data_IF_649878450338
#
_entry.id   IF_649878450338
#
_cell.length_a   1.000
_cell.length_b   1.000
_cell.length_c   1.000
_cell.angle_alpha   90.00
_cell.angle_beta   90.00
_cell.angle_gamma   90.00
#
_symmetry.space_group_name_H-M   'P 1'
#
loop_
_entity.id
_entity.type
_entity.pdbx_description
1 polymer ?
#
# COMPACT_ATOMS: atom_id res chain seq x y z
N UNK A 1 -78.27 -112.17 63.06
CA UNK A 1 -77.67 -110.48 64.27
C UNK A 1 -76.42 -110.84 63.61
N UNK A 2 -75.73 -110.31 62.56
CA UNK A 2 -75.92 -109.14 61.99
C UNK A 2 -76.24 -109.51 60.27
N UNK A 3 -76.94 -109.43 59.47
CA UNK A 3 -77.34 -110.40 58.26
C UNK A 3 -76.67 -109.09 57.74
N UNK A 4 -75.92 -108.85 57.00
CA UNK A 4 -74.31 -108.37 56.08
C UNK A 4 -75.70 -108.60 54.57
N UNK A 5 -75.90 -107.12 54.63
CA UNK A 5 -76.59 -107.55 53.04
C UNK A 5 -76.14 -107.28 51.93
N UNK A 6 -76.96 -108.90 50.52
CA UNK A 6 -76.09 -108.98 50.11
C UNK A 6 -75.07 -108.10 48.97
N UNK A 7 -76.12 -106.99 48.98
CA UNK A 7 -75.37 -105.32 48.17
C UNK A 7 -73.78 -105.08 48.30
N UNK A 8 -73.66 -105.21 49.96
CA UNK A 8 -72.23 -104.90 50.45
C UNK A 8 -70.87 -106.05 50.05
N UNK A 9 -71.46 -107.13 50.22
CA UNK A 9 -71.04 -108.40 49.19
C UNK A 9 -71.03 -108.49 48.06
N UNK A 10 -71.74 -108.13 47.65
CA UNK A 10 -71.22 -108.38 45.96
C UNK A 10 -70.55 -106.82 45.57
N UNK A 11 -70.67 -105.39 46.71
CA UNK A 11 -69.54 -104.25 46.25
C UNK A 11 -68.17 -104.82 46.49
N UNK A 12 -68.21 -105.47 47.65
CA UNK A 12 -66.83 -105.90 48.08
C UNK A 12 -66.17 -106.82 46.86
N UNK A 13 -66.61 -107.62 46.73
CA UNK A 13 -66.31 -108.71 45.22
C UNK A 13 -65.81 -107.89 44.40
N UNK A 14 -67.06 -106.98 43.68
CA UNK A 14 -66.41 -106.36 42.74
C UNK A 14 -65.01 -105.72 43.22
N UNK A 15 -64.92 -104.74 44.05
CA UNK A 15 -63.68 -104.22 44.21
C UNK A 15 -62.25 -105.43 44.46
N UNK A 16 -62.47 -106.44 44.27
CA UNK A 16 -61.56 -107.64 45.13
C UNK A 16 -61.25 -107.98 43.56
N UNK A 17 -61.89 -108.35 42.80
CA UNK A 17 -61.98 -108.36 41.44
C UNK A 17 -61.26 -107.54 40.67
N UNK A 18 -61.32 -105.93 40.57
CA UNK A 18 -60.80 -105.43 39.76
C UNK A 18 -59.34 -104.99 40.78
N UNK A 19 -58.71 -104.96 41.64
CA UNK A 19 -57.87 -105.00 42.51
C UNK A 19 -56.95 -106.42 41.96
N UNK A 20 -57.25 -107.72 41.88
CA UNK A 20 -57.03 -109.08 41.21
C UNK A 20 -56.60 -109.18 40.25
N UNK A 21 -57.58 -108.12 39.28
CA UNK A 21 -57.03 -107.40 37.73
C UNK A 21 -55.98 -106.60 37.75
N UNK A 22 -56.08 -105.46 38.26
CA UNK A 22 -54.68 -104.63 38.06
C UNK A 22 -53.50 -105.62 38.92
N UNK A 23 -53.33 -106.21 40.25
CA UNK A 23 -52.57 -107.08 40.00
C UNK A 23 -51.66 -107.92 39.03
N UNK A 24 -52.70 -108.32 38.27
CA UNK A 24 -52.15 -109.23 37.45
C UNK A 24 -51.97 -108.17 36.56
N UNK A 25 -51.92 -107.36 35.59
CA UNK A 25 -51.85 -106.52 34.72
C UNK A 25 -50.32 -106.03 35.01
N UNK A 26 -50.23 -105.76 36.59
CA UNK A 26 -49.14 -104.95 36.93
C UNK A 26 -47.92 -106.16 37.09
N UNK A 27 -48.15 -107.49 37.65
CA UNK A 27 -47.57 -108.61 37.84
C UNK A 27 -47.06 -109.08 36.04
N UNK A 28 -47.92 -108.88 35.13
CA UNK A 28 -47.88 -109.05 33.38
C UNK A 28 -46.48 -108.08 33.28
N UNK A 29 -46.42 -106.90 33.71
CA UNK A 29 -45.69 -105.81 33.35
C UNK A 29 -44.23 -105.50 34.07
N UNK A 30 -43.92 -106.35 35.31
CA UNK A 30 -42.94 -105.79 36.16
C UNK A 30 -42.03 -107.43 36.21
N UNK A 31 -42.56 -108.57 35.75
CA UNK A 31 -41.86 -109.80 35.83
C UNK A 31 -41.41 -110.36 34.06
N UNK A 32 -40.02 -109.85 34.23
CA UNK A 32 -39.59 -109.44 33.14
C UNK A 32 -39.36 -110.73 32.03
N UNK A 33 -39.26 -112.04 32.87
CA UNK A 33 -39.05 -113.45 31.95
C UNK A 33 -40.14 -113.54 31.57
N UNK A 34 -41.25 -113.57 32.64
CA UNK A 34 -42.99 -113.93 32.21
C UNK A 34 -43.55 -112.97 31.11
N UNK A 35 -42.89 -111.59 30.82
CA UNK A 35 -43.64 -111.07 30.13
C UNK A 35 -42.67 -110.96 28.63
N UNK A 36 -41.32 -111.54 28.50
CA UNK A 36 -40.69 -111.92 27.28
C UNK A 36 -41.29 -113.54 27.00
N UNK A 37 -41.38 -113.93 27.84
CA UNK A 37 -41.89 -115.25 27.13
C UNK A 37 -43.33 -115.35 26.56
N UNK A 38 -44.26 -114.44 26.95
CA UNK A 38 -45.29 -114.61 26.37
C UNK A 38 -45.43 -114.00 25.57
N UNK A 39 -44.63 -112.59 25.35
CA UNK A 39 -44.20 -111.60 24.16
C UNK A 39 -44.06 -112.98 22.67
N UNK A 40 -42.94 -113.75 23.41
CA UNK A 40 -42.41 -114.34 22.14
C UNK A 40 -43.22 -115.25 21.91
N UNK A 41 -43.99 -115.99 22.55
CA UNK A 41 -45.14 -116.82 21.93
C UNK A 41 -46.44 -116.31 21.44
N UNK A 42 -46.56 -115.29 21.44
CA UNK A 42 -48.03 -114.22 20.91
C UNK A 42 -47.05 -113.62 19.49
N UNK A 43 -46.10 -113.31 19.99
CA UNK A 43 -45.46 -112.70 18.66
C UNK A 43 -44.90 -114.04 17.38
N UNK A 44 -44.95 -115.36 17.83
CA UNK A 44 -44.98 -116.36 17.60
C UNK A 44 -46.35 -117.09 16.70
N UNK A 45 -47.12 -116.95 17.55
CA UNK A 45 -48.42 -117.38 16.97
C UNK A 45 -49.27 -116.39 16.11
N UNK A 46 -48.67 -115.16 16.44
CA UNK A 46 -49.55 -114.04 15.02
C UNK A 46 -48.41 -114.11 13.64
N UNK A 47 -47.36 -114.62 13.92
CA UNK A 47 -46.55 -114.70 12.55
C UNK A 47 -47.19 -116.15 11.75
N UNK A 48 -47.50 -117.50 12.86
CA UNK A 48 -47.75 -118.66 12.07
C UNK A 48 -49.00 -118.47 11.84
N UNK A 49 -49.86 -117.57 12.55
CA UNK A 49 -51.55 -117.02 11.91
C UNK A 49 -51.02 -116.58 10.40
N UNK A 50 -50.13 -116.07 10.28
CA UNK A 50 -50.12 -115.13 9.12
C UNK A 50 -49.00 -116.50 7.45
N UNK A 51 -49.19 -117.23 8.14
CA UNK A 51 -48.25 -118.72 7.00
C UNK A 51 -46.76 -117.96 6.50
N UNK A 52 -46.29 -117.44 8.14
CA UNK A 52 -45.02 -116.98 7.61
C UNK A 52 -44.04 -117.48 9.10
N UNK A 53 -43.00 -118.59 8.29
CA UNK A 53 -41.85 -119.01 9.49
C UNK A 53 -41.15 -118.26 9.49
N UNK A 54 -40.69 -117.34 10.26
CA UNK A 54 -39.86 -116.37 10.76
C UNK A 54 -39.06 -116.98 12.08
N UNK A 55 -37.59 -117.37 11.89
CA UNK A 55 -36.35 -118.29 12.56
C UNK A 55 -36.92 -117.78 14.06
N UNK A 56 -36.96 -118.34 15.16
CA UNK A 56 -37.16 -117.53 16.58
C UNK A 56 -35.69 -117.05 17.08
N UNK A 57 -34.46 -117.31 16.77
CA UNK A 57 -33.46 -116.37 16.80
C UNK A 57 -34.02 -115.01 16.72
N UNK A 58 -34.84 -114.29 15.67
CA UNK A 58 -34.89 -112.93 14.68
C UNK A 58 -35.73 -112.32 15.87
N UNK A 59 -37.01 -113.02 16.54
CA UNK A 59 -38.14 -112.80 17.03
C UNK A 59 -37.20 -112.67 18.97
N UNK A 60 -36.60 -113.28 19.01
CA UNK A 60 -35.23 -112.49 20.59
C UNK A 60 -34.82 -111.43 20.42
N UNK A 61 -34.15 -111.65 18.82
CA UNK A 61 -32.80 -110.13 18.78
C UNK A 61 -34.04 -109.00 19.06
N UNK A 62 -35.04 -109.33 18.27
CA UNK A 62 -36.50 -107.87 17.95
C UNK A 62 -36.49 -107.34 19.50
N UNK A 63 -37.33 -108.15 20.04
CA UNK A 63 -38.03 -108.33 21.35
C UNK A 63 -36.72 -107.75 22.76
N UNK A 64 -35.37 -107.59 22.58
CA UNK A 64 -34.47 -107.22 23.09
C UNK A 64 -33.94 -105.63 22.76
N UNK A 65 -34.07 -105.46 21.35
CA UNK A 65 -33.76 -104.58 21.39
C UNK A 65 -35.49 -103.43 21.86
N UNK A 66 -35.83 -103.70 21.73
CA UNK A 66 -37.53 -102.73 21.47
C UNK A 66 -37.20 -103.08 23.26
N UNK A 67 -37.00 -103.23 24.25
CA UNK A 67 -36.41 -103.06 25.92
C UNK A 67 -35.27 -102.51 26.34
N UNK A 68 -34.38 -102.29 24.77
CA UNK A 68 -33.09 -101.43 25.50
C UNK A 68 -33.36 -99.73 24.85
N UNK A 69 -34.14 -99.26 23.99
CA UNK A 69 -34.65 -98.53 23.46
C UNK A 69 -36.15 -97.63 24.17
N UNK A 70 -36.94 -98.15 25.23
CA UNK A 70 -37.89 -97.72 25.58
C UNK A 70 -37.60 -96.56 26.54
N UNK A 71 -36.72 -96.54 27.20
CA UNK A 71 -36.53 -95.34 28.30
C UNK A 71 -35.41 -94.66 28.27
N UNK A 72 -34.93 -94.03 27.13
CA UNK A 72 -34.01 -92.84 26.76
C UNK A 72 -34.23 -91.80 26.13
N UNK A 73 -34.27 -90.82 26.61
CA UNK A 73 -34.20 -89.46 26.43
C UNK A 73 -32.97 -88.83 25.15
N UNK A 74 -34.07 -87.71 24.34
CA UNK A 74 -33.24 -87.61 23.43
C UNK A 74 -33.41 -86.11 23.28
N UNK A 75 -32.64 -85.06 23.45
CA UNK A 75 -32.69 -83.51 23.00
C UNK A 75 -32.37 -82.97 22.09
N UNK A 76 -33.29 -82.13 21.98
CA UNK A 76 -33.54 -81.48 19.93
C UNK A 76 -32.49 -81.13 19.83
N UNK A 77 -31.73 -81.02 18.39
CA UNK A 77 -30.75 -80.04 18.29
C UNK A 77 -31.45 -78.18 17.27
N UNK A 78 -30.44 -77.20 18.17
CA UNK A 78 -30.71 -76.30 18.19
C UNK A 78 -30.12 -75.55 17.02
N UNK A 79 -30.28 -75.08 16.12
CA UNK A 79 -30.20 -74.17 15.23
C UNK A 79 -28.71 -73.31 15.61
N UNK A 80 -27.91 -72.42 14.47
CA UNK A 80 -26.82 -71.36 14.91
C UNK A 80 -27.54 -70.42 14.53
N UNK A 81 -28.75 -69.89 14.08
CA UNK A 81 -28.98 -68.38 14.69
C UNK A 81 -30.19 -68.56 15.76
N UNK A 82 -30.47 -69.95 16.49
CA UNK A 82 -30.93 -69.80 17.96
C UNK A 82 -29.86 -69.31 18.67
N UNK A 83 -29.17 -69.71 18.54
CA UNK A 83 -27.95 -69.45 19.79
C UNK A 83 -27.18 -68.32 19.39
N UNK A 84 -27.06 -67.49 18.05
CA UNK A 84 -26.51 -66.28 17.76
C UNK A 84 -27.57 -65.45 18.67
N UNK A 85 -28.57 -65.44 18.69
CA UNK A 85 -30.03 -64.79 18.89
C UNK A 85 -29.79 -64.89 20.22
N UNK A 86 -29.57 -65.86 21.23
CA UNK A 86 -29.58 -66.42 22.52
C UNK A 86 -28.25 -65.69 23.11
N UNK A 87 -27.04 -65.74 22.82
CA UNK A 87 -25.94 -64.94 22.91
C UNK A 87 -26.11 -63.70 22.79
N UNK A 88 -26.78 -62.93 21.85
CA UNK A 88 -27.16 -61.46 21.61
C UNK A 88 -27.80 -60.75 22.87
N UNK A 89 -28.89 -61.81 23.03
CA UNK A 89 -29.39 -61.41 24.38
C UNK A 89 -29.12 -61.46 25.72
N UNK A 90 -28.31 -62.46 25.64
CA UNK A 90 -27.20 -62.47 27.18
C UNK A 90 -26.41 -61.46 27.25
N UNK A 91 -25.84 -61.02 26.21
CA UNK A 91 -24.73 -59.74 25.77
C UNK A 91 -25.75 -58.34 25.67
N UNK A 92 -27.05 -58.12 25.93
CA UNK A 92 -27.43 -56.77 25.19
C UNK A 92 -27.27 -55.29 25.54
N UNK A 93 -26.70 -55.58 26.76
CA UNK A 93 -26.04 -54.36 27.38
C UNK A 93 -24.78 -53.94 26.85
N UNK A 94 -23.82 -54.52 26.31
CA UNK A 94 -22.79 -54.28 25.71
C UNK A 94 -22.80 -54.42 24.37
N UNK A 95 -23.50 -54.76 23.69
CA UNK A 95 -23.79 -55.02 22.20
C UNK A 95 -25.00 -53.43 21.84
N UNK A 96 -25.66 -52.93 22.51
CA UNK A 96 -26.72 -52.01 22.49
C UNK A 96 -25.48 -50.55 22.79
N UNK A 97 -24.92 -50.41 23.73
CA UNK A 97 -23.88 -49.40 23.50
C UNK A 97 -22.55 -49.80 22.27
N UNK A 98 -21.84 -50.62 22.13
CA UNK A 98 -21.28 -50.62 20.91
C UNK A 98 -22.19 -50.33 19.88
N UNK A 99 -23.13 -50.98 19.42
CA UNK A 99 -24.40 -50.08 18.08
C UNK A 99 -24.80 -48.72 18.64
N UNK A 100 -24.92 -48.82 19.59
CA UNK A 100 -25.28 -47.06 20.29
C UNK A 100 -23.92 -45.87 19.19
N UNK A 101 -22.82 -46.06 19.75
CA UNK A 101 -21.67 -45.38 19.30
C UNK A 101 -21.17 -45.90 17.86
N UNK A 102 -21.99 -46.78 16.89
CA UNK A 102 -21.30 -47.27 15.96
C UNK A 102 -22.53 -46.25 15.18
N UNK A 103 -23.85 -46.24 15.26
CA UNK A 103 -24.77 -45.07 14.58
C UNK A 103 -24.55 -44.00 14.87
N UNK A 104 -24.01 -43.54 16.37
CA UNK A 104 -23.80 -41.94 17.21
C UNK A 104 -22.11 -41.77 15.98
N UNK A 105 -21.33 -42.40 15.59
CA UNK A 105 -20.32 -41.82 14.54
C UNK A 105 -21.02 -42.26 13.71
N UNK A 106 -21.78 -42.64 13.05
CA UNK A 106 -22.68 -42.77 11.48
C UNK A 106 -23.22 -41.39 11.08
N UNK A 107 -24.30 -40.73 12.00
CA UNK A 107 -24.66 -39.33 12.44
C UNK A 107 -23.91 -38.50 11.99
N UNK A 108 -22.36 -38.73 13.10
CA UNK A 108 -21.56 -37.24 13.05
C UNK A 108 -20.88 -37.10 11.76
N UNK A 109 -20.85 -38.68 10.88
CA UNK A 109 -20.34 -38.39 9.70
C UNK A 109 -20.85 -37.51 8.72
N UNK A 110 -22.23 -38.21 8.84
CA UNK A 110 -23.59 -37.61 7.96
C UNK A 110 -23.30 -36.78 8.29
N UNK A 111 -24.01 -35.75 9.10
CA UNK A 111 -23.71 -34.41 9.64
C UNK A 111 -22.78 -33.94 8.91
N UNK A 112 -21.49 -34.28 9.65
CA UNK A 112 -20.48 -33.23 9.03
C UNK A 112 -20.47 -33.38 6.95
N UNK A 113 -20.93 -34.48 6.95
CA UNK A 113 -21.01 -34.38 5.04
C UNK A 113 -22.00 -33.06 5.05
N UNK A 114 -23.03 -33.44 5.70
CA UNK A 114 -23.97 -32.20 5.37
C UNK A 114 -23.60 -30.97 5.39
N UNK A 115 -22.92 -30.33 6.54
CA UNK A 115 -22.43 -29.24 6.88
C UNK A 115 -21.28 -28.62 5.58
N UNK A 116 -20.73 -29.80 5.68
CA UNK A 116 -19.51 -29.32 4.63
C UNK A 116 -20.41 -29.04 2.69
N UNK A 117 -21.45 -29.70 2.56
CA UNK A 117 -21.74 -29.25 1.44
C UNK A 117 -22.73 -28.40 1.13
N UNK A 118 -23.47 -28.16 2.43
CA UNK A 118 -24.14 -26.52 2.71
C UNK A 118 -23.13 -25.72 2.25
N UNK A 119 -21.78 -25.43 3.22
CA UNK A 119 -20.55 -24.48 2.96
C UNK A 119 -20.67 -24.35 1.70
N UNK A 120 -20.10 -25.56 0.96
CA UNK A 120 -19.29 -25.68 -0.87
C UNK A 120 -20.70 -24.88 -1.44
N UNK A 121 -21.98 -24.97 -1.38
CA UNK A 121 -22.90 -24.09 -2.11
C UNK A 121 -22.99 -22.98 -1.60
N UNK A 122 -22.99 -22.70 -0.69
CA UNK A 122 -23.05 -21.28 0.04
C UNK A 122 -21.54 -20.01 -0.48
N UNK A 123 -20.51 -20.70 -1.20
CA UNK A 123 -19.21 -20.39 -1.35
C UNK A 123 -19.29 -20.43 -2.94
N UNK A 124 -20.17 -21.11 -3.46
CA UNK A 124 -20.22 -21.05 -4.81
C UNK A 124 -21.37 -19.91 -5.32
N UNK A 125 -22.22 -19.93 -4.14
CA UNK A 125 -23.15 -19.10 -4.66
C UNK A 125 -22.60 -17.49 -4.23
N UNK A 126 -21.65 -17.24 -3.20
CA UNK A 126 -21.15 -16.24 -2.60
C UNK A 126 -19.94 -15.63 -3.87
N UNK A 127 -19.38 -16.28 -4.29
CA UNK A 127 -18.30 -16.25 -5.59
C UNK A 127 -18.95 -15.71 -6.87
N UNK A 128 -19.97 -17.14 -7.37
CA UNK A 128 -21.05 -16.36 -8.61
C UNK A 128 -21.68 -14.60 -8.22
N UNK A 129 -22.20 -14.40 -7.24
CA UNK A 129 -23.00 -13.21 -6.85
C UNK A 129 -21.53 -11.94 -6.88
N UNK A 130 -20.53 -12.53 -6.41
CA UNK A 130 -19.22 -11.67 -6.59
C UNK A 130 -18.59 -11.60 -8.02
N UNK A 131 -18.80 -12.39 -8.56
CA UNK A 131 -18.15 -12.25 -10.19
C UNK A 131 -19.61 -11.39 -11.04
N UNK A 132 -21.01 -11.84 -10.36
CA UNK A 132 -21.43 -10.50 -11.18
C UNK A 132 -21.81 -9.48 -10.75
N UNK A 133 -21.13 -9.03 -9.47
CA UNK A 133 -20.88 -7.47 -8.94
C UNK A 133 -19.72 -6.80 -9.77
N UNK A 134 -18.42 -7.73 -10.08
CA UNK A 134 -17.11 -7.73 -11.00
C UNK A 134 -17.85 -6.73 -12.35
N UNK A 135 -19.04 -8.08 -12.87
CA UNK A 135 -19.37 -7.63 -14.23
C UNK A 135 -19.80 -6.23 -14.33
N UNK A 136 -20.85 -5.89 -13.35
CA UNK A 136 -21.44 -4.44 -12.92
C UNK A 136 -20.11 -3.13 -12.90
N UNK A 137 -19.45 -3.62 -12.48
CA UNK A 137 -18.11 -2.98 -12.12
C UNK A 137 -17.01 -2.71 -13.20
N UNK A 138 -16.84 -3.81 -14.34
CA UNK A 138 -16.82 -3.66 -15.56
C UNK A 138 -17.33 -2.55 -16.45
N UNK A 139 -18.65 -2.39 -16.02
CA UNK A 139 -19.68 -1.43 -16.93
C UNK A 139 -19.54 -0.41 -17.01
N UNK A 140 -19.44 -0.04 -15.31
CA UNK A 140 -18.67 0.96 -14.84
C UNK A 140 -17.75 1.59 -15.62
N UNK A 141 -16.53 1.09 -15.42
CA UNK A 141 -15.26 1.59 -15.99
C UNK A 141 -15.56 1.93 -17.20
N UNK A 142 -16.30 1.12 -17.87
CA UNK A 142 -16.36 0.94 -19.26
C UNK A 142 -17.08 2.35 -19.61
N UNK A 143 -18.39 2.59 -18.90
CA UNK A 143 -18.62 4.18 -19.03
C UNK A 143 -18.24 5.25 -18.50
N UNK A 144 -17.20 4.88 -17.70
CA UNK A 144 -15.74 6.14 -16.94
C UNK A 144 -15.27 6.62 -18.25
N UNK A 145 -14.66 5.33 -19.44
CA UNK A 145 -13.72 5.44 -20.10
C UNK A 145 -14.35 5.96 -21.11
N UNK A 146 -15.80 5.37 -21.36
CA UNK A 146 -16.44 6.62 -22.83
C UNK A 146 -16.37 7.79 -22.53
N UNK A 147 -16.74 8.20 -21.52
CA UNK A 147 -17.04 9.67 -20.88
C UNK A 147 -15.51 10.04 -21.01
N UNK A 148 -14.62 9.56 -20.84
CA UNK A 148 -12.99 10.05 -20.70
C UNK A 148 -12.29 10.20 -22.13
N UNK A 149 -13.11 9.10 -23.16
CA UNK A 149 -12.68 9.19 -24.26
C UNK A 149 -13.26 10.61 -25.55
N UNK A 150 -14.60 10.81 -24.92
CA UNK A 150 -14.76 12.07 -25.48
C UNK A 150 -13.63 13.36 -25.55
N UNK A 151 -13.06 13.58 -24.95
CA UNK A 151 -12.14 14.69 -24.23
C UNK A 151 -10.73 15.06 -25.45
N UNK A 152 -10.89 16.72 -25.60
CA UNK A 152 -9.75 16.54 -26.90
C UNK A 152 -8.45 16.48 -26.09
N UNK A 153 -7.69 16.12 -26.43
CA UNK A 153 -6.06 16.07 -26.29
C UNK A 153 -5.47 16.98 -27.03
N UNK A 154 -4.59 18.22 -26.84
CA UNK A 154 -3.88 19.28 -27.17
C UNK A 154 -2.55 18.65 -27.27
N UNK A 155 -1.67 18.31 -26.26
CA UNK A 155 -0.69 17.96 -26.06
C UNK A 155 -0.26 16.42 -26.40
N UNK A 156 -0.67 16.18 -24.93
CA UNK A 156 -0.07 14.32 -24.84
C UNK A 156 -0.87 13.44 -25.37
N UNK A 157 -1.00 13.68 -26.95
CA UNK A 157 -1.71 12.73 -27.83
C UNK A 157 -0.96 11.16 -27.95
N UNK A 158 -0.23 11.27 -27.73
CA UNK A 158 0.71 9.95 -27.99
C UNK A 158 0.50 9.17 -26.49
N UNK A 159 0.41 9.30 -25.49
CA UNK A 159 0.84 8.20 -24.46
C UNK A 159 -0.73 8.11 -24.08
N UNK A 160 -1.35 9.40 -24.56
CA UNK A 160 -3.02 9.36 -24.60
C UNK A 160 -3.66 8.26 -24.83
N UNK A 161 -3.41 8.49 -26.35
CA UNK A 161 -3.68 7.13 -27.62
C UNK A 161 -2.87 5.63 -26.55
N UNK A 162 -2.01 5.57 -26.26
CA UNK A 162 -1.27 4.36 -25.54
C UNK A 162 -2.17 3.76 -24.80
N UNK A 163 -2.57 4.29 -23.92
CA UNK A 163 -3.34 4.17 -22.75
C UNK A 163 -5.13 3.96 -23.33
N UNK A 164 -5.29 4.73 -23.69
CA UNK A 164 -6.84 4.28 -24.55
C UNK A 164 -6.81 3.26 -25.26
N UNK A 165 -6.01 2.77 -26.35
CA UNK A 165 -5.64 1.56 -26.67
C UNK A 165 -5.92 0.22 -25.92
N UNK A 166 -4.67 0.44 -24.92
CA UNK A 166 -4.88 -0.44 -24.12
C UNK A 166 -5.42 -0.92 -23.46
N UNK A 167 -6.67 -0.06 -22.64
CA UNK A 167 -7.93 0.30 -21.90
C UNK A 167 -9.11 -0.70 -23.06
N UNK A 168 -9.07 0.04 -24.16
CA UNK A 168 -9.99 -0.84 -25.01
C UNK A 168 -9.59 -2.06 -25.47
N UNK A 169 -8.18 -2.62 -25.55
CA UNK A 169 -7.96 -3.83 -25.58
C UNK A 169 -8.61 -4.45 -24.36
N UNK A 170 -8.03 -3.97 -23.11
CA UNK A 170 -8.34 -4.67 -22.12
C UNK A 170 -9.99 -5.11 -22.04
N UNK A 171 -11.03 -3.92 -22.30
CA UNK A 171 -12.84 -3.81 -22.31
C UNK A 171 -13.16 -4.97 -23.23
N UNK A 172 -12.07 -4.78 -24.77
CA UNK A 172 -12.97 -5.97 -25.46
C UNK A 172 -12.64 -7.08 -25.42
N UNK A 173 -11.74 -7.55 -25.02
CA UNK A 173 -11.21 -8.83 -24.77
C UNK A 173 -12.54 -10.00 -23.76
N UNK A 174 -12.78 -8.74 -23.00
CA UNK A 174 -13.88 -9.75 -22.02
C UNK A 174 -15.56 -9.79 -21.96
N UNK A 175 -15.68 -9.17 -23.29
CA UNK A 175 -17.54 -9.45 -23.14
C UNK A 175 -17.89 -10.33 -23.21
N UNK A 176 -17.56 -11.60 -23.53
CA UNK A 176 -17.23 -13.40 -23.89
C UNK A 176 -17.05 -13.95 -22.60
N UNK A 177 -17.04 -13.46 -21.64
CA UNK A 177 -17.66 -14.59 -20.08
C UNK A 177 -18.76 -14.51 -19.99
N UNK A 178 -20.12 -15.14 -20.79
CA UNK A 178 -21.28 -16.16 -20.51
C UNK A 178 -21.45 -17.24 -19.29
N UNK A 179 -20.80 -16.32 -17.90
CA UNK A 179 -20.70 -17.58 -16.93
C UNK A 179 -22.28 -17.97 -16.28
N UNK A 180 -22.92 -19.45 -16.87
CA UNK A 180 -23.91 -20.10 -16.84
C UNK A 180 -23.78 -20.15 -15.17
N UNK A 181 -25.51 -20.15 -15.05
CA UNK A 181 -26.10 -19.65 -13.86
C UNK A 181 -25.28 -21.37 -13.26
N UNK A 182 -24.83 -21.58 -12.21
CA UNK A 182 -24.57 -23.20 -11.67
C UNK A 182 -25.54 -23.81 -11.41
N UNK A 183 -25.90 -24.98 -12.29
CA UNK A 183 -26.98 -25.52 -11.62
C UNK A 183 -26.47 -26.83 -10.74
N UNK A 184 -27.13 -26.26 -9.35
CA UNK A 184 -26.89 -27.19 -8.16
C UNK A 184 -27.63 -28.05 -7.88
N UNK A 185 -27.06 -29.50 -8.25
CA UNK A 185 -27.68 -30.61 -8.36
C UNK A 185 -27.98 -31.05 -6.94
N UNK A 186 -29.27 -31.98 -6.28
CA UNK A 186 -29.57 -32.58 -4.92
C UNK A 186 -28.31 -33.20 -4.35
N UNK A 187 -27.62 -33.56 -5.51
CA UNK A 187 -26.94 -35.07 -4.54
C UNK A 187 -25.51 -34.92 -3.90
N UNK A 188 -25.45 -36.08 -3.61
CA UNK A 188 -24.46 -35.84 -2.71
C UNK A 188 -22.96 -35.98 -2.92
N UNK A 189 -22.71 -35.78 -4.31
CA UNK A 189 -21.26 -35.90 -4.98
C UNK A 189 -20.78 -34.73 -4.70
N UNK A 190 -18.92 -34.61 -4.15
CA UNK A 190 -18.27 -33.66 -3.81
C UNK A 190 -17.52 -33.36 -5.23
N UNK A 191 -17.31 -33.80 -5.94
CA UNK A 191 -15.99 -33.89 -6.24
C UNK A 191 -16.04 -32.61 -7.52
N UNK A 192 -17.54 -32.70 -8.23
CA UNK A 192 -18.09 -31.76 -9.41
C UNK A 192 -18.33 -30.59 -9.21
N UNK A 193 -18.86 -30.51 -7.49
CA UNK A 193 -19.02 -29.02 -6.63
C UNK A 193 -17.42 -28.19 -6.43
N UNK A 194 -16.56 -28.53 -6.13
CA UNK A 194 -15.22 -28.77 -5.48
C UNK A 194 -14.53 -27.96 -6.85
N UNK A 195 -14.41 -29.15 -8.20
CA UNK A 195 -14.12 -28.33 -9.36
C UNK A 195 -14.85 -26.99 -9.97
N UNK A 196 -16.42 -27.49 -9.97
CA UNK A 196 -16.50 -25.66 -10.16
C UNK A 196 -16.11 -24.56 -9.31
N UNK A 197 -16.38 -25.17 -7.61
CA UNK A 197 -15.92 -23.85 -7.51
C UNK A 197 -14.41 -23.22 -7.48
N UNK A 198 -13.31 -24.17 -7.84
CA UNK A 198 -11.68 -24.10 -7.99
C UNK A 198 -12.48 -22.86 -9.38
N UNK A 199 -13.20 -23.45 -10.40
CA UNK A 199 -13.36 -22.63 -11.62
C UNK A 199 -13.57 -21.48 -11.19
N UNK A 200 -14.75 -21.21 -10.77
CA UNK A 200 -15.39 -19.70 -10.67
C UNK A 200 -14.67 -19.30 -9.81
N UNK A 201 -13.58 -19.82 -8.61
CA UNK A 201 -12.44 -19.05 -8.13
C UNK A 201 -11.19 -18.59 -9.13
N UNK A 202 -10.70 -19.03 -9.97
CA UNK A 202 -9.68 -19.01 -10.69
C UNK A 202 -10.43 -17.94 -11.70
N UNK A 203 -11.35 -17.44 -12.07
CA UNK A 203 -12.56 -16.86 -13.06
C UNK A 203 -12.08 -15.23 -12.18
N UNK A 204 -12.98 -15.60 -10.80
CA UNK A 204 -12.45 -14.52 -10.19
C UNK A 204 -11.46 -13.59 -10.02
N UNK A 205 -10.64 -14.44 -9.70
CA UNK A 205 -9.06 -14.05 -9.52
C UNK A 205 -8.89 -13.43 -10.58
N UNK A 206 -8.86 -13.55 -12.14
CA UNK A 206 -8.77 -13.35 -13.28
C UNK A 206 -9.51 -12.07 -13.13
N UNK A 207 -11.04 -11.65 -13.22
CA UNK A 207 -11.61 -10.86 -13.40
C UNK A 207 -11.24 -9.72 -12.19
N UNK A 208 -10.52 -10.12 -11.12
CA UNK A 208 -10.31 -8.82 -9.98
C UNK A 208 -9.00 -8.34 -10.39
N UNK A 209 -8.10 -9.28 -10.52
CA UNK A 209 -6.31 -8.63 -11.52
C UNK A 209 -6.90 -7.73 -12.68
N UNK A 210 -7.79 -8.15 -13.53
CA UNK A 210 -7.74 -6.88 -14.71
C UNK A 210 -8.52 -6.01 -14.89
N UNK A 211 -9.53 -6.25 -13.68
CA UNK A 211 -10.11 -4.47 -12.92
C UNK A 211 -8.96 -3.78 -12.27
N UNK A 212 -8.25 -4.00 -11.16
CA UNK A 212 -7.38 -3.47 -10.96
C UNK A 212 -6.78 -2.75 -12.12
N UNK A 213 -6.43 -3.54 -12.78
CA UNK A 213 -5.42 -3.09 -14.18
C UNK A 213 -6.19 -2.47 -14.90
N UNK A 214 -7.22 -2.27 -15.43
CA UNK A 214 -7.84 -1.53 -16.02
C UNK A 214 -8.54 0.34 -15.19
N UNK A 215 -9.01 0.05 -13.68
CA UNK A 215 -8.96 0.89 -13.26
C UNK A 215 -7.74 1.97 -13.03
N UNK A 216 -6.28 0.99 -12.55
CA UNK A 216 -5.08 2.18 -12.48
C UNK A 216 -4.89 3.02 -13.95
N UNK A 217 -5.24 2.10 -15.01
CA UNK A 217 -4.89 2.86 -16.36
C UNK A 217 -6.24 3.72 -16.31
N UNK A 218 -7.06 3.75 -16.45
CA UNK A 218 -8.28 4.90 -16.57
C UNK A 218 -7.70 5.92 -15.76
N UNK A 219 -7.14 5.81 -14.13
CA UNK A 219 -6.52 6.72 -13.05
C UNK A 219 -5.64 7.08 -13.84
N UNK A 220 -5.07 6.91 -14.50
CA UNK A 220 -3.33 7.40 -15.02
C UNK A 220 -4.55 8.11 -16.22
N UNK A 221 -4.76 7.97 -17.30
CA UNK A 221 -5.53 8.39 -18.37
C UNK A 221 -6.25 9.98 -17.76
N UNK A 222 -6.81 9.20 -16.59
CA UNK A 222 -7.67 10.58 -16.00
C UNK A 222 -7.03 12.09 -15.52
N UNK A 223 -5.80 11.24 -15.03
CA UNK A 223 -4.35 12.67 -14.47
C UNK A 223 -4.08 12.91 -15.72
N UNK A 224 -3.45 12.32 -16.85
CA UNK A 224 -2.94 12.85 -17.85
C UNK A 224 -4.07 14.05 -18.51
N UNK A 225 -5.19 13.56 -18.63
CA UNK A 225 -6.37 14.37 -19.41
C UNK A 225 -6.47 16.01 -18.82
N UNK A 226 -6.22 15.57 -17.34
CA UNK A 226 -6.47 17.07 -16.33
C UNK A 226 -5.51 17.62 -16.51
N UNK A 227 -4.24 16.84 -16.94
CA UNK A 227 -3.18 18.06 -16.53
C UNK A 227 -2.98 18.65 -18.14
N UNK A 228 -2.97 17.80 -19.47
CA UNK A 228 -3.21 18.35 -21.08
C UNK A 228 -4.09 19.55 -20.87
N UNK A 229 -5.38 19.43 -19.99
CA UNK A 229 -6.76 20.68 -20.00
C UNK A 229 -6.21 21.70 -18.96
N UNK A 230 -5.30 21.67 -18.25
CA UNK A 230 -4.78 22.34 -17.04
C UNK A 230 -3.82 23.23 -17.97
N UNK A 231 -2.65 22.53 -19.07
CA UNK A 231 -1.80 23.39 -19.47
C UNK A 231 -2.31 23.77 -20.48
N UNK A 232 -3.26 23.60 -21.14
CA UNK A 232 -3.90 24.16 -22.30
C UNK A 232 -4.84 25.45 -22.49
N UNK A 233 -5.44 25.63 -20.86
CA UNK A 233 -6.15 26.54 -20.32
C UNK A 233 -5.24 27.92 -19.98
N UNK A 234 -3.82 27.37 -19.62
CA UNK A 234 -2.83 28.27 -19.17
C UNK A 234 -2.26 29.17 -20.76
N UNK A 235 -1.72 28.11 -21.29
CA UNK A 235 -1.09 28.25 -22.45
C UNK A 235 -2.02 28.92 -23.58
N UNK A 236 -3.41 28.90 -23.81
CA UNK A 236 -4.16 29.92 -24.33
C UNK A 236 -4.55 31.16 -23.88
N UNK A 237 -4.41 31.20 -22.72
CA UNK A 237 -4.28 32.69 -21.95
C UNK A 237 -3.79 33.99 -22.69
N UNK A 238 -4.91 34.89 -23.48
CA UNK A 238 -4.08 35.71 -23.83
C UNK A 238 -2.71 36.37 -23.23
N UNK A 239 -3.09 36.73 -21.88
CA UNK A 239 -2.42 37.45 -20.82
C UNK A 239 -1.09 36.70 -20.90
N UNK A 240 -1.20 35.11 -20.77
CA UNK A 240 0.09 34.40 -20.60
C UNK A 240 0.18 34.25 -21.65
N UNK A 241 0.17 34.58 -22.92
CA UNK A 241 1.23 34.53 -24.59
C UNK A 241 1.86 35.61 -24.26
N UNK A 242 1.25 37.24 -23.53
CA UNK A 242 1.68 38.18 -23.90
C UNK A 242 3.09 38.43 -22.80
N UNK A 243 2.87 37.55 -21.19
CA UNK A 243 3.87 37.42 -20.53
C UNK A 243 4.68 36.70 -21.20
N UNK A 244 5.01 35.75 -22.23
CA UNK A 244 5.63 34.46 -22.82
C UNK A 244 6.79 35.63 -23.50
N UNK A 245 6.28 36.39 -24.27
CA UNK A 245 7.04 37.47 -25.09
C UNK A 245 8.06 38.71 -24.30
N UNK A 246 7.37 38.88 -22.70
CA UNK A 246 8.81 39.51 -22.38
C UNK A 246 9.33 38.68 -21.33
N UNK A 247 9.17 37.71 -21.12
CA UNK A 247 9.84 36.59 -19.77
C UNK A 247 9.47 35.27 -20.93
N UNK A 248 10.68 35.19 -21.37
CA UNK A 248 11.81 33.87 -21.97
C UNK A 248 11.25 32.29 -21.49
N UNK A 249 11.54 32.67 -19.73
CA UNK A 249 11.48 31.66 -19.19
C UNK A 249 10.12 30.82 -18.89
N UNK A 250 9.03 31.85 -19.06
CA UNK A 250 7.49 31.01 -19.21
C UNK A 250 7.24 30.34 -20.50
N UNK A 251 7.65 30.54 -21.54
CA UNK A 251 7.51 29.20 -22.47
C UNK A 251 8.42 28.45 -22.59
N UNK A 252 10.08 28.33 -22.10
CA UNK A 252 10.95 27.54 -22.26
C UNK A 252 10.31 26.48 -20.64
N UNK A 253 9.72 26.83 -19.89
CA UNK A 253 8.87 26.02 -18.94
C UNK A 253 7.97 25.49 -19.18
N UNK A 254 6.87 26.01 -20.25
CA UNK A 254 5.91 25.40 -20.48
C UNK A 254 6.45 24.40 -21.99
N UNK A 255 7.19 24.83 -22.49
CA UNK A 255 7.88 23.97 -23.55
C UNK A 255 8.02 22.29 -23.07
N UNK A 256 9.25 22.55 -21.85
CA UNK A 256 9.93 21.33 -21.00
C UNK A 256 8.52 20.56 -20.58
N UNK A 257 7.61 21.10 -20.02
CA UNK A 257 5.74 20.49 -19.47
C UNK A 257 5.51 19.82 -20.86
N UNK A 258 5.56 20.18 -21.89
CA UNK A 258 4.88 20.34 -23.11
C UNK A 258 5.51 18.49 -23.42
N UNK A 259 7.03 18.50 -23.22
CA UNK A 259 7.98 17.70 -24.24
C UNK A 259 7.41 16.34 -22.49
N UNK A 260 7.76 16.62 -22.26
CA UNK A 260 7.33 15.93 -20.36
C UNK A 260 6.29 14.54 -20.59
N UNK A 261 5.05 15.40 -21.30
CA UNK A 261 3.67 15.53 -21.24
C UNK A 261 3.84 14.25 -22.53
N UNK A 262 5.03 14.56 -23.52
CA UNK A 262 4.52 14.13 -24.96
C UNK A 262 5.33 12.86 -24.59
N UNK A 263 6.21 12.53 -24.03
CA UNK A 263 7.37 11.91 -23.83
C UNK A 263 6.45 10.51 -22.30
N UNK A 264 5.01 10.98 -21.64
CA UNK A 264 4.62 10.34 -21.00
C UNK A 264 5.18 10.02 -19.91
N UNK A 265 5.68 10.99 -19.41
CA UNK A 265 6.30 11.05 -17.84
C UNK A 265 5.23 11.36 -16.94
N UNK A 266 5.78 10.77 -15.70
CA UNK A 266 4.61 10.89 -14.27
C UNK A 266 4.45 11.98 -13.61
N UNK A 267 5.73 12.44 -13.68
CA UNK A 267 6.11 13.51 -12.59
C UNK A 267 6.29 14.90 -13.48
N UNK A 268 5.15 15.68 -13.81
CA UNK A 268 4.94 16.91 -14.51
C UNK A 268 4.80 17.73 -13.02
N UNK A 269 5.61 18.62 -12.80
CA UNK A 269 4.92 20.25 -11.97
C UNK A 269 4.54 20.83 -13.24
N UNK A 270 3.40 21.21 -13.14
CA UNK A 270 2.51 22.04 -13.81
C UNK A 270 2.50 23.94 -13.05
N UNK A 271 2.29 23.15 -11.45
CA UNK A 271 2.17 24.26 -10.67
C UNK A 271 3.70 25.41 -10.65
N UNK A 272 4.80 24.30 -11.27
CA UNK A 272 6.05 25.60 -11.70
C UNK A 272 5.13 26.47 -12.20
N UNK A 273 4.63 26.50 -13.55
CA UNK A 273 4.56 27.05 -14.48
C UNK A 273 3.78 28.28 -13.65
N UNK A 274 2.79 28.16 -12.81
CA UNK A 274 1.74 29.08 -12.28
C UNK A 274 2.58 29.88 -11.45
N UNK A 275 3.46 29.60 -10.85
CA UNK A 275 4.13 30.04 -9.75
C UNK A 275 5.16 31.04 -10.01
N UNK A 276 5.52 30.54 -11.40
CA UNK A 276 6.32 31.37 -12.27
C UNK A 276 5.54 32.37 -13.06
N UNK A 277 4.57 32.40 -13.48
CA UNK A 277 3.63 33.13 -13.99
C UNK A 277 3.42 34.25 -12.85
N UNK A 278 2.90 34.01 -11.69
CA UNK A 278 2.33 34.80 -10.62
C UNK A 278 3.44 35.72 -10.05
N UNK A 279 4.57 35.17 -10.78
CA UNK A 279 5.78 36.10 -10.14
C UNK A 279 6.26 37.39 -11.31
N UNK A 280 5.11 37.56 -12.38
CA UNK A 280 5.04 38.15 -13.16
C UNK A 280 4.89 39.47 -12.70
N UNK A 281 4.27 40.21 -12.28
CA UNK A 281 4.05 41.15 -11.40
C UNK A 281 4.48 41.74 -10.71
N UNK A 282 5.18 41.32 -9.73
CA UNK A 282 6.58 41.32 -8.81
C UNK A 282 7.45 42.22 -9.86
N UNK A 283 7.88 41.29 -10.65
CA UNK A 283 8.71 41.57 -11.83
C UNK A 283 8.82 42.92 -12.08
N UNK A 284 7.45 43.00 -12.49
CA UNK A 284 6.84 44.36 -13.58
C UNK A 284 7.21 45.31 -12.43
N UNK A 285 6.46 45.49 -11.10
CA UNK A 285 6.58 46.62 -9.77
C UNK A 285 8.13 46.59 -9.93
N UNK A 286 9.15 45.89 -10.00
CA UNK A 286 10.64 45.90 -9.32
C UNK A 286 11.09 46.88 -10.88
N UNK A 287 10.81 46.62 -12.00
CA UNK A 287 10.78 47.34 -13.11
C UNK A 287 10.67 48.73 -13.03
N UNK A 288 9.27 49.09 -12.32
CA UNK A 288 9.19 50.19 -12.09
C UNK A 288 9.74 50.55 -11.01
N UNK A 289 10.27 49.98 -10.44
CA UNK A 289 10.95 50.84 -8.92
C UNK A 289 12.48 51.34 -9.46
N UNK A 290 13.03 50.47 -10.39
CA UNK A 290 14.31 50.55 -11.24
C UNK A 290 14.27 52.07 -11.86
N UNK A 291 13.01 52.26 -12.39
CA UNK A 291 12.84 53.50 -13.11
C UNK A 291 12.23 54.65 -12.57
N UNK A 292 12.09 54.17 -11.27
CA UNK A 292 11.89 55.76 -9.98
C UNK A 292 12.89 56.01 -9.24
N UNK A 293 13.51 54.66 -9.03
CA UNK A 293 15.24 55.14 -8.38
C UNK A 293 16.11 55.68 -9.69
N UNK A 294 15.99 55.49 -10.43
CA UNK A 294 17.04 56.28 -12.18
C UNK A 294 16.48 57.31 -11.97
N UNK A 295 15.00 58.07 -11.78
CA UNK A 295 14.61 59.37 -11.78
C UNK A 295 15.11 60.06 -10.51
N UNK A 296 15.19 59.29 -9.64
CA UNK A 296 15.57 60.13 -8.63
C UNK A 296 17.09 60.58 -8.59
N UNK A 297 17.88 59.71 -8.76
CA UNK A 297 19.51 59.77 -8.89
C UNK A 297 19.58 60.84 -10.19
N UNK A 298 18.61 61.23 -11.51
CA UNK A 298 18.99 62.61 -12.44
C UNK A 298 18.22 63.08 -11.92
N UNK A 299 17.52 63.33 -10.84
CA UNK A 299 16.69 64.75 -9.94
C UNK A 299 17.77 65.77 -9.09
N UNK A 300 19.00 64.61 -8.85
CA UNK A 300 20.27 64.91 -8.10
C UNK A 300 21.00 65.57 -8.77
N UNK A 301 20.81 65.44 -10.02
CA UNK A 301 21.73 65.82 -11.15
C UNK A 301 22.92 64.79 -11.20
N UNK A 302 22.96 63.79 -10.58
CA UNK A 302 24.31 62.59 -11.04
C UNK A 302 24.34 62.42 -12.26
N UNK A 303 26.24 63.02 -12.67
CA UNK A 303 26.44 63.00 -13.89
C UNK A 303 26.74 61.26 -14.35
N UNK A 304 26.80 60.90 -15.93
CA UNK A 304 26.61 59.89 -16.35
C UNK A 304 28.18 59.22 -15.82
N UNK A 305 29.20 59.52 -15.94
CA UNK A 305 30.80 59.22 -15.65
C UNK A 305 30.60 58.80 -14.43
N UNK A 306 29.50 59.10 -13.07
CA UNK A 306 29.12 58.72 -11.83
C UNK A 306 28.64 57.34 -12.12
N UNK A 307 27.64 57.15 -12.74
CA UNK A 307 26.79 56.29 -12.85
C UNK A 307 27.28 54.66 -12.91
N UNK A 308 28.69 54.18 -13.32
CA UNK A 308 29.18 53.17 -13.49
C UNK A 308 28.29 51.89 -12.72
N UNK A 309 28.36 52.34 -11.23
CA UNK A 309 28.29 51.07 -10.46
C UNK A 309 27.14 51.37 -10.34
N UNK A 310 26.21 51.99 -10.50
CA UNK A 310 24.65 52.04 -10.23
C UNK A 310 24.04 51.30 -11.82
N UNK A 311 24.53 51.51 -12.76
CA UNK A 311 24.64 51.00 -14.34
C UNK A 311 24.60 49.49 -14.39
N UNK A 312 25.64 49.10 -13.63
CA UNK A 312 26.09 47.81 -13.14
C UNK A 312 24.98 46.73 -12.70
N UNK A 313 24.49 47.02 -11.53
CA UNK A 313 23.66 47.10 -10.46
C UNK A 313 22.23 46.63 -11.31
N UNK A 314 22.44 47.96 -12.07
CA UNK A 314 20.75 48.04 -12.55
C UNK A 314 20.59 46.76 -14.10
N UNK A 315 21.57 46.73 -14.66
CA UNK A 315 22.07 45.77 -15.67
C UNK A 315 22.11 44.11 -14.97
N UNK A 316 22.60 43.87 -13.96
CA UNK A 316 22.46 42.64 -13.35
C UNK A 316 21.25 42.22 -12.68
N UNK A 317 20.32 43.21 -11.97
CA UNK A 317 19.06 43.11 -11.48
C UNK A 317 18.04 42.94 -13.15
N UNK A 318 18.48 43.80 -13.78
CA UNK A 318 17.43 43.60 -15.22
C UNK A 318 17.46 42.32 -15.42
N UNK A 319 19.05 41.72 -15.75
CA UNK A 319 19.06 40.65 -16.39
C UNK A 319 18.24 39.48 -15.53
N UNK A 320 18.51 39.29 -14.15
CA UNK A 320 17.66 38.42 -13.67
C UNK A 320 16.36 38.45 -14.12
N UNK A 321 15.92 39.70 -13.58
CA UNK A 321 13.79 39.71 -13.50
C UNK A 321 13.75 39.80 -15.09
N UNK A 322 14.52 39.17 -16.29
CA UNK A 322 13.81 38.96 -17.66
C UNK A 322 13.73 37.09 -17.37
N UNK A 323 14.67 36.56 -16.96
CA UNK A 323 14.33 34.94 -16.13
C UNK A 323 13.75 34.75 -14.91
N UNK A 324 12.69 35.73 -14.42
CA UNK A 324 11.76 35.74 -13.57
C UNK A 324 12.86 35.20 -12.24
N UNK A 325 14.08 35.45 -12.20
CA UNK A 325 15.33 35.39 -11.01
C UNK A 325 15.25 36.58 -10.39
N UNK A 326 14.73 36.41 -9.02
CA UNK A 326 14.93 37.39 -7.69
C UNK A 326 15.83 36.93 -6.48
N UNK A 327 17.01 36.84 -7.00
CA UNK A 327 17.98 36.56 -6.62
C UNK A 327 18.73 37.92 -6.66
N UNK A 328 19.23 38.52 -5.42
CA UNK A 328 19.53 39.87 -5.27
C UNK A 328 19.03 41.27 -5.45
N UNK A 329 17.78 40.73 -5.22
CA UNK A 329 16.39 41.66 -5.25
C UNK A 329 16.85 42.66 -4.06
N UNK A 330 17.41 42.29 -2.51
CA UNK A 330 17.16 42.76 -1.59
C UNK A 330 18.82 43.29 -1.57
N UNK A 331 19.76 43.05 -2.22
CA UNK A 331 21.21 43.52 -2.29
C UNK A 331 20.92 45.04 -3.10
N UNK A 332 19.94 44.83 -4.23
CA UNK A 332 19.94 45.62 -4.98
C UNK A 332 19.16 46.99 -4.22
N UNK A 333 17.77 46.78 -3.38
CA UNK A 333 17.42 47.98 -2.60
C UNK A 333 18.35 48.69 -1.84
N UNK A 334 19.59 47.79 -0.88
CA UNK A 334 20.62 48.40 -0.33
C UNK A 334 21.41 49.10 -0.58
N UNK A 335 22.13 48.99 -2.11
CA UNK A 335 22.80 49.33 -2.96
C UNK A 335 22.76 50.86 -3.76
N UNK A 336 20.75 50.52 -4.10
CA UNK A 336 20.51 51.83 -4.63
C UNK A 336 20.00 52.79 -3.33
N UNK A 337 19.78 52.74 -2.09
CA UNK A 337 19.40 53.31 -0.90
C UNK A 337 20.61 53.88 -0.82
N UNK A 338 21.76 53.04 -0.48
CA UNK A 338 23.36 53.38 -0.51
C UNK A 338 23.20 54.62 -1.26
N UNK A 339 23.21 54.44 -2.53
CA UNK A 339 24.05 55.52 -3.82
C UNK A 339 23.07 56.52 -3.66
N UNK A 340 21.71 56.72 -3.57
CA UNK A 340 21.42 57.94 -3.16
C UNK A 340 21.97 58.72 -2.21
N UNK A 341 21.57 58.01 -1.02
CA UNK A 341 22.36 58.90 0.03
C UNK A 341 23.65 59.54 0.13
N UNK A 342 24.83 58.43 -0.66
CA UNK A 342 25.65 58.49 -0.98
C UNK A 342 25.87 60.16 -2.00
N UNK A 343 24.77 59.97 -3.05
CA UNK A 343 24.80 61.46 -3.68
C UNK A 343 24.00 62.71 -3.02
N UNK A 344 23.71 62.23 -1.84
CA UNK A 344 22.66 63.51 -1.22
C UNK A 344 23.45 64.10 -0.30
N UNK A 345 24.78 63.43 0.54
CA UNK A 345 25.37 63.92 1.66
C UNK A 345 26.82 64.58 0.92
N UNK A 346 27.38 65.55 0.80
CA UNK A 346 28.41 65.88 0.28
C UNK A 346 29.41 65.63 1.61
N UNK A 347 30.91 65.17 0.64
CA UNK A 347 31.32 64.55 1.79
C UNK A 347 33.03 64.88 1.69
N UNK A 348 33.87 64.99 2.01
CA UNK A 348 35.66 65.53 2.11
C UNK A 348 35.94 64.50 3.10
N UNK A 349 37.09 63.84 1.85
CA UNK A 349 38.12 62.57 2.17
C UNK A 349 39.37 63.40 3.32
N UNK A 350 39.47 63.33 4.56
CA UNK A 350 40.42 64.06 5.47
C UNK A 350 41.44 63.06 5.82
N UNK A 351 42.57 63.42 5.64
CA UNK A 351 43.15 62.98 6.32
C UNK A 351 43.35 62.71 8.09
N UNK A 352 43.66 61.82 8.59
CA UNK A 352 43.65 61.04 9.93
C UNK A 352 45.06 62.14 10.36
N UNK A 353 44.74 63.32 11.28
CA UNK A 353 45.37 64.17 12.18
C UNK A 353 45.20 63.91 13.40
N UNK A 354 45.71 63.15 14.00
CA UNK A 354 45.90 62.20 15.82
C UNK A 354 47.19 62.04 15.62
N UNK A 355 48.19 62.12 17.37
CA UNK A 355 48.94 61.78 17.75
C UNK A 355 49.09 59.95 17.99
N UNK A 356 48.01 59.83 18.19
CA UNK A 356 48.26 58.43 18.57
C UNK A 356 47.77 57.43 17.29
N UNK A 357 47.57 58.22 16.37
CA UNK A 357 47.60 57.15 14.97
C UNK A 357 48.55 57.81 13.40
N UNK A 358 48.64 56.62 12.85
CA UNK A 358 49.25 57.07 11.43
C UNK A 358 48.61 57.53 10.71
N UNK A 359 49.01 58.79 10.23
CA UNK A 359 48.60 59.41 8.93
C UNK A 359 49.09 59.31 7.69
N UNK A 360 49.68 58.21 7.26
CA UNK A 360 49.97 57.79 6.22
C UNK A 360 51.11 56.54 6.44
N UNK A 361 50.84 55.56 5.40
CA UNK A 361 51.82 54.48 5.33
C UNK A 361 52.57 53.78 3.99
N UNK A 362 53.55 53.69 3.88
CA UNK A 362 54.73 53.11 2.71
C UNK A 362 54.22 51.31 3.00
N UNK A 363 54.26 51.27 1.81
CA UNK A 363 54.11 49.82 1.42
C UNK A 363 55.03 49.13 0.13
N UNK A 364 55.54 48.71 1.01
CA UNK A 364 56.35 47.68 -0.41
C UNK A 364 55.93 46.52 -0.90
N UNK A 365 56.21 46.39 -2.41
CA UNK A 365 55.57 45.11 -2.72
C UNK A 365 56.63 43.90 -3.04
N UNK A 366 56.55 42.57 -2.42
CA UNK A 366 57.35 41.97 -1.98
C UNK A 366 57.98 41.31 -3.50
N UNK A 367 57.33 41.55 -4.10
CA UNK A 367 57.58 40.23 -5.53
C UNK A 367 57.95 41.39 -6.31
N UNK A 368 57.77 42.54 -6.42
CA UNK A 368 58.58 43.65 -7.52
C UNK A 368 59.63 45.18 -6.95
N UNK A 369 59.36 44.85 -5.69
CA UNK A 369 60.40 45.38 -4.95
C UNK A 369 59.63 47.15 -4.91
N UNK A 370 58.36 47.43 -5.72
CA UNK A 370 57.72 48.63 -6.00
C UNK A 370 57.30 49.00 -4.67
N UNK A 371 57.09 51.04 -4.39
CA UNK A 371 56.72 51.03 -3.82
C UNK A 371 55.45 51.82 -3.70
N UNK A 372 54.26 51.43 -2.69
CA UNK A 372 52.98 52.39 -2.50
C UNK A 372 52.98 52.84 -1.50
N UNK A 373 52.42 54.33 -1.73
CA UNK A 373 52.36 55.19 -0.69
C UNK A 373 50.68 55.47 -0.08
N UNK A 374 50.37 55.52 0.92
CA UNK A 374 48.75 55.71 0.94
C UNK A 374 48.52 56.79 2.44
N UNK A 375 47.48 57.81 2.27
CA UNK A 375 47.56 58.52 3.58
C UNK A 375 46.04 57.89 3.77
N UNK A 376 46.21 58.00 5.32
CA UNK A 376 45.11 57.61 5.76
C UNK A 376 43.80 58.22 6.33
N UNK A 377 42.26 58.06 6.28
CA UNK A 377 41.99 58.88 5.40
C UNK A 377 40.51 58.32 5.89
N UNK A 378 39.71 59.70 6.57
CA UNK A 378 38.06 59.49 6.95
C UNK A 378 37.30 60.56 6.21
N UNK A 379 35.93 60.04 5.57
CA UNK A 379 35.45 60.59 5.13
C UNK A 379 34.34 61.61 5.84
N UNK A 380 34.13 62.84 5.97
CA UNK A 380 33.38 63.46 6.52
C UNK A 380 32.76 65.03 6.07
N UNK A 381 31.61 64.65 7.10
CA UNK A 381 30.42 65.37 6.03
C UNK A 381 31.19 67.25 7.03
N UNK A 382 29.95 68.12 5.87
CA UNK A 382 30.18 69.12 6.45
C UNK A 382 29.70 69.73 7.85
N UNK A 383 29.08 68.98 8.80
CA UNK A 383 29.27 69.28 10.08
C UNK A 383 30.03 68.58 10.97
N UNK A 384 31.32 67.50 10.34
CA UNK A 384 32.04 67.39 11.04
C UNK A 384 32.07 65.60 11.47
N UNK A 385 30.76 65.39 11.01
CA UNK A 385 30.47 63.65 11.36
C UNK A 385 31.04 63.19 10.16
N UNK A 386 31.70 61.79 11.21
CA UNK A 386 31.99 60.88 9.69
C UNK A 386 31.31 59.13 9.79
N UNK A 387 31.15 59.43 8.21
CA UNK A 387 30.55 58.27 7.59
C UNK A 387 31.25 57.43 6.87
N UNK A 388 30.75 55.75 7.36
CA UNK A 388 31.36 54.78 6.42
C UNK A 388 31.25 55.16 4.99
N UNK A 389 31.80 54.58 4.38
CA UNK A 389 31.22 54.60 2.36
C UNK A 389 32.03 52.83 2.27
N UNK A 390 31.23 52.69 1.28
CA UNK A 390 32.49 51.25 0.35
C UNK A 390 33.46 51.53 -0.08
N UNK A 391 34.08 51.12 0.36
CA UNK A 391 36.09 51.29 -0.10
C UNK A 391 36.29 49.28 -0.35
N UNK A 392 36.80 49.22 -1.80
CA UNK A 392 37.33 47.87 -2.38
C UNK A 392 39.12 48.78 -2.00
N UNK A 393 39.34 47.15 -1.39
CA UNK A 393 40.83 47.16 -1.44
C UNK A 393 41.41 47.04 -2.55
N UNK A 394 42.43 47.40 -2.79
CA UNK A 394 43.22 47.07 -4.50
C UNK A 394 44.36 45.70 -3.87
N UNK A 395 44.39 45.87 -2.81
CA UNK A 395 45.74 44.31 -2.02
C UNK A 395 44.39 42.83 -2.30
N UNK A 396 43.61 43.37 -1.93
CA UNK A 396 42.29 41.87 -1.22
C UNK A 396 41.60 42.11 -2.26
N UNK A 397 40.62 42.76 -2.96
CA UNK A 397 39.42 42.86 -3.68
C UNK A 397 38.30 43.01 -2.89
N UNK A 398 38.60 42.84 -1.65
CA UNK A 398 37.73 42.92 -0.83
C UNK A 398 36.63 44.38 -0.40
N UNK A 399 35.65 43.93 -0.75
CA UNK A 399 34.85 45.53 -0.46
C UNK A 399 34.16 45.44 1.08
N UNK A 400 33.88 46.88 1.62
CA UNK A 400 33.65 46.63 2.93
C UNK A 400 32.95 48.19 3.37
N UNK A 401 32.76 48.52 4.12
CA UNK A 401 31.93 50.01 4.70
C UNK A 401 33.50 50.36 5.61
N UNK A 402 33.62 51.04 5.46
CA UNK A 402 34.82 51.54 6.05
C UNK A 402 34.89 53.43 6.69
N UNK A 403 35.28 53.54 7.86
CA UNK A 403 35.30 54.78 7.98
C UNK A 403 36.28 55.38 8.40
N UNK A 404 37.56 54.37 8.02
CA UNK A 404 38.84 55.07 8.11
C UNK A 404 39.58 53.96 7.31
N UNK A 405 40.32 54.29 5.84
CA UNK A 405 40.93 53.47 4.77
C UNK A 405 42.77 54.50 4.47
N UNK A 406 43.08 53.44 4.19
CA UNK A 406 44.27 53.67 3.13
C UNK A 406 44.03 54.53 2.08
N UNK A 407 43.96 56.10 1.22
CA UNK A 407 43.88 56.32 0.33
C UNK A 407 45.24 56.66 -0.67
N UNK A 408 45.73 55.93 -2.21
CA UNK A 408 47.02 55.56 -2.51
C UNK A 408 47.29 57.24 -2.84
N UNK A 409 48.60 57.58 -3.35
CA UNK A 409 49.03 58.68 -3.11
C UNK A 409 50.41 58.44 -4.49
N UNK A 410 50.70 60.04 -4.76
CA UNK A 410 51.72 60.02 -5.19
C UNK A 410 52.60 60.57 -3.89
N UNK A 411 54.15 59.51 -4.43
CA UNK A 411 55.32 60.15 -3.26
C UNK A 411 55.35 61.30 -3.15
N UNK A 412 55.60 62.30 -4.30
CA UNK A 412 55.78 63.59 -3.44
C UNK A 412 54.38 64.25 -2.83
N UNK A 413 53.21 64.12 -2.60
CA UNK A 413 52.17 64.03 -1.53
C UNK A 413 51.85 63.62 -0.42
N UNK A 414 52.92 62.37 -0.47
CA UNK A 414 53.06 61.77 0.57
C UNK A 414 54.06 62.63 1.39
N UNK A 415 55.51 62.64 0.62
CA UNK A 415 56.24 63.11 1.45
C UNK A 415 55.88 64.65 1.87
N UNK A 416 55.22 65.64 1.36
CA UNK A 416 54.99 67.08 1.59
C UNK A 416 54.15 66.20 3.11
N UNK A 417 52.83 65.85 3.28
CA UNK A 417 52.28 65.50 4.10
C UNK A 417 52.90 64.71 5.66
N UNK A 418 53.73 64.21 5.27
CA UNK A 418 54.84 63.69 5.96
C UNK A 418 55.66 64.64 6.79
N UNK A 419 56.29 65.68 5.83
CA UNK A 419 57.17 66.59 6.47
C UNK A 419 56.19 67.81 6.94
N UNK A 420 55.50 68.06 6.03
CA UNK A 420 54.12 68.55 7.47
C UNK A 420 53.69 68.40 8.85
N UNK A 421 53.89 67.28 8.90
CA UNK A 421 53.46 66.40 9.93
C UNK A 421 54.51 66.22 11.49
N UNK A 422 55.82 66.46 10.55
CA UNK A 422 57.16 66.45 11.36
C UNK A 422 57.56 67.61 12.02
N UNK A 423 56.83 68.58 11.06
CA UNK A 423 57.56 70.00 11.77
C UNK A 423 56.43 70.38 13.00
N UNK A 424 55.48 70.34 13.52
CA UNK A 424 54.78 70.70 14.37
C UNK A 424 53.90 69.80 15.48
N UNK A 425 53.86 68.48 14.83
CA UNK A 425 52.90 67.41 14.88
C UNK A 425 51.35 67.14 14.12
N UNK A 426 51.15 68.29 13.46
CA UNK A 426 49.88 68.49 12.94
C UNK A 426 50.23 68.44 11.59
N UNK A 427 48.92 68.40 10.72
CA UNK A 427 48.56 68.63 9.18
C UNK A 427 47.97 69.50 9.01
N UNK A 428 48.36 70.99 8.04
CA UNK A 428 47.48 72.16 8.18
C UNK A 428 46.36 71.91 7.24
N UNK A 429 47.01 71.25 5.96
CA UNK A 429 46.13 71.11 5.00
C UNK A 429 45.22 69.48 4.86
N UNK A 430 44.60 69.03 6.11
CA UNK A 430 44.26 67.57 5.90
C UNK A 430 43.07 67.18 5.28
N UNK A 431 42.77 68.38 3.98
CA UNK A 431 41.98 67.79 2.93
C UNK A 431 42.23 67.32 1.48
N UNK A 432 42.00 66.33 1.43
CA UNK A 432 42.14 65.28 0.30
C UNK A 432 41.86 65.22 -0.99
N UNK A 433 40.04 65.09 -0.65
CA UNK A 433 39.26 65.10 -1.84
C UNK A 433 37.92 65.84 -1.32
N UNK A 434 37.21 66.18 -2.37
CA UNK A 434 35.98 66.57 -2.08
C UNK A 434 34.75 65.52 -2.99
N UNK A 435 33.63 65.14 -2.94
CA UNK A 435 32.55 64.56 -3.11
C UNK A 435 31.44 65.61 -2.56
N UNK A 436 30.83 66.68 -3.98
CA UNK A 436 30.19 67.60 -3.72
C UNK A 436 28.37 66.72 -3.61
N UNK A 437 27.58 67.42 -3.60
CA UNK A 437 26.22 67.10 -3.58
C UNK A 437 25.57 66.54 -5.35
N UNK A 438 25.15 65.48 -5.32
CA UNK A 438 25.09 64.85 -6.70
C UNK A 438 25.93 64.14 -7.05
N UNK A 439 27.00 63.66 -6.45
CA UNK A 439 28.10 62.99 -6.90
C UNK A 439 27.88 61.55 -6.20
N UNK A 440 28.55 60.50 -7.11
CA UNK A 440 29.01 59.54 -6.39
C UNK A 440 30.09 59.56 -6.12
N UNK A 441 30.96 60.06 -7.16
CA UNK A 441 32.44 59.59 -7.20
C UNK A 441 33.27 61.28 -6.30
N UNK A 442 34.35 60.59 -5.63
CA UNK A 442 35.25 62.13 -5.21
C UNK A 442 35.95 62.64 -6.46
N UNK A 443 36.04 64.15 -6.44
CA UNK A 443 36.70 64.90 -7.06
C UNK A 443 38.28 64.93 -6.57
N UNK A 444 39.24 64.05 -6.78
CA UNK A 444 40.37 64.07 -6.40
C UNK A 444 41.51 64.98 -7.16
N UNK A 445 42.35 65.55 -6.53
CA UNK A 445 44.04 66.60 -7.38
C UNK A 445 44.45 65.09 -7.87
N UNK A 446 45.27 65.68 -8.91
CA UNK A 446 46.29 64.46 -10.02
C UNK A 446 47.21 63.36 -8.72
N UNK A 447 47.31 64.04 -8.01
CA UNK A 447 48.35 63.35 -6.57
C UNK A 447 47.95 62.12 -6.12
N UNK A 448 46.12 62.27 -6.26
CA UNK A 448 45.75 61.22 -5.37
C UNK A 448 45.19 60.09 -6.56
N UNK A 449 45.53 58.98 -6.02
CA UNK A 449 45.60 57.49 -7.56
C UNK A 449 44.03 56.94 -6.97
N UNK A 450 43.73 55.66 -7.98
CA UNK A 450 42.49 54.88 -7.63
C UNK A 450 42.49 53.95 -6.61
N UNK A 451 43.77 53.77 -6.40
CA UNK A 451 43.87 52.54 -5.29
C UNK A 451 43.93 52.74 -3.51
N UNK A 452 42.99 51.47 -3.02
CA UNK A 452 42.68 51.87 -1.43
C UNK A 452 43.13 50.95 -0.86
N UNK A 453 43.00 50.78 0.34
CA UNK A 453 43.08 49.82 1.29
C UNK A 453 42.31 50.11 2.84
N UNK A 454 42.27 48.79 3.17
CA UNK A 454 41.51 48.33 4.27
C UNK A 454 42.06 48.26 5.49
N UNK A 455 43.38 47.59 5.65
CA UNK A 455 44.29 47.49 6.99
C UNK A 455 45.94 47.85 6.37
N UNK A 456 46.62 48.25 7.79
CA UNK A 456 47.76 49.03 7.37
C UNK A 456 48.65 49.09 9.21
#
# INVERSE_FOLDING_TARGET
MREVKLSDQLGAMAIIDELYQNQQLLLEHLDRETLHNNLKQSIEDYYQTQNLAIDDKTIEKGINLWFDKRLRFNAPKRSWLQRFLVACYLKRTRLFTIVGIIILLLILIISSRLVQTEKLKNNIFITYNHILASQQSLNDLNNQFDELNKYQIIFAQTPAKHLKDSIANLLNKQIALSIDKPEIEKSFVFQKEEDTLEKLQQTNDQISQKLSEISTLITQLRILLEQDKKLAKLIHNKEFIKATKQYPVLQIAADKVIDALNQGQKDIDINHIETLYNSVDRAEALKIKIDADNKQLQALNVPIKDMAPVTTLQNEIKANLTNLNFEHVELYHQMMSYFIKLAQTPLTLTIIDNPDSKSGIERTHKNTNGKSWYLIVKPMTPTGINIPILVQSIETGDIQLASIFGQQVTQQAFNSVKADKSADGHIDNNKLCDKPVGRLSFNCPSSVKSGRILEW
#
